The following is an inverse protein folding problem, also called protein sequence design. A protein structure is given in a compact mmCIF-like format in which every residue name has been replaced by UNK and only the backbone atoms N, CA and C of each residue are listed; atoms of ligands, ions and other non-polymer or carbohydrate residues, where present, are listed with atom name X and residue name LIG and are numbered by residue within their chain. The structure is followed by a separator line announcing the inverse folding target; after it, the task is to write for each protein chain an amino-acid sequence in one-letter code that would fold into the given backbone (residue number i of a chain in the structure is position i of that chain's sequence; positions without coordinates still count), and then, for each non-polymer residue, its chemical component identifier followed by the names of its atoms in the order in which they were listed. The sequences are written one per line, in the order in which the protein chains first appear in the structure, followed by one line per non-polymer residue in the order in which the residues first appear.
data_IF_233612904305
#
_entry.id   IF_233612904305
#
_cell.length_a   1.000
_cell.length_b   1.000
_cell.length_c   1.000
_cell.angle_alpha   90.00
_cell.angle_beta   90.00
_cell.angle_gamma   90.00
#
_symmetry.space_group_name_H-M   'P 1'
#
loop_
_entity.id
_entity.type
_entity.pdbx_description
1 polymer ?
#
# COMPACT_ATOMS: atom_id res chain seq x y z
N UNK A 1 -15.39 19.11 3.35
CA UNK A 1 -14.10 19.56 3.35
C UNK A 1 -13.29 18.35 3.21
N UNK A 2 -13.40 17.10 4.15
CA UNK A 2 -12.67 15.64 4.14
C UNK A 2 -12.88 15.09 2.57
N UNK A 3 -13.84 14.92 2.52
CA UNK A 3 -14.66 14.43 0.65
C UNK A 3 -13.86 15.13 -0.57
N UNK A 4 -13.65 16.48 -0.46
CA UNK A 4 -12.64 16.59 -1.23
C UNK A 4 -11.17 16.58 -1.41
N UNK A 5 -10.22 16.68 0.02
CA UNK A 5 -9.39 16.28 -0.20
C UNK A 5 -9.02 14.53 -0.07
N UNK A 6 -10.07 13.63 0.09
CA UNK A 6 -10.18 12.25 -0.47
C UNK A 6 -9.84 11.86 -1.77
N UNK A 7 -10.68 12.75 -2.39
CA UNK A 7 -11.08 12.50 -4.12
C UNK A 7 -9.74 13.58 -4.64
N UNK A 8 -8.83 14.30 -4.00
CA UNK A 8 -7.53 14.77 -4.68
C UNK A 8 -6.88 13.74 -4.52
N UNK A 9 -6.21 12.76 -2.75
CA UNK A 9 -5.66 11.61 -2.75
C UNK A 9 -5.99 10.29 -3.79
N UNK A 10 -7.13 10.19 -4.02
CA UNK A 10 -7.79 8.92 -5.38
C UNK A 10 -7.35 9.45 -6.66
N UNK A 11 -7.75 10.23 -7.11
CA UNK A 11 -7.64 11.05 -8.32
C UNK A 11 -6.17 10.60 -9.51
N UNK A 12 -4.78 10.09 -8.43
CA UNK A 12 -4.04 9.50 -9.39
C UNK A 12 -3.99 8.54 -9.86
N UNK A 13 -5.30 7.86 -9.18
CA UNK A 13 -5.51 6.31 -9.47
C UNK A 13 -6.01 5.93 -10.81
N UNK A 14 -6.84 7.20 -11.14
CA UNK A 14 -7.33 6.63 -12.55
C UNK A 14 -6.92 7.10 -13.66
N UNK A 15 -5.05 7.70 -13.61
CA UNK A 15 -4.05 7.36 -14.47
C UNK A 15 -3.62 6.21 -14.74
N UNK A 16 -3.01 5.26 -15.67
CA UNK A 16 -2.31 4.50 -15.63
C UNK A 16 -1.14 4.50 -15.00
N UNK A 17 -0.62 3.48 -14.54
CA UNK A 17 0.37 3.37 -13.38
C UNK A 17 1.64 3.22 -13.43
N UNK A 18 1.42 2.71 -15.01
CA UNK A 18 2.76 3.42 -15.96
C UNK A 18 3.53 4.50 -16.36
N UNK A 19 2.33 5.25 -16.77
CA UNK A 19 2.46 6.93 -17.18
C UNK A 19 2.78 7.60 -15.94
N UNK A 20 2.51 7.21 -14.66
CA UNK A 20 1.96 7.75 -13.44
C UNK A 20 4.28 7.67 -12.99
N UNK A 21 4.82 6.30 -12.94
CA UNK A 21 5.86 5.91 -13.05
C UNK A 21 6.94 6.90 -13.69
N UNK A 22 6.50 6.86 -15.29
CA UNK A 22 7.36 7.37 -15.84
C UNK A 22 7.16 8.82 -15.82
N UNK A 23 6.28 9.66 -15.22
CA UNK A 23 6.11 10.70 -14.99
C UNK A 23 7.02 11.58 -13.90
N UNK A 24 6.64 10.32 -12.48
CA UNK A 24 7.89 10.32 -11.68
C UNK A 24 9.23 10.34 -11.69
N UNK A 25 9.77 9.37 -12.82
CA UNK A 25 11.52 9.06 -12.70
C UNK A 25 11.60 10.58 -13.62
N UNK A 26 10.88 10.87 -14.56
CA UNK A 26 11.06 12.28 -15.33
C UNK A 26 11.16 13.86 -14.71
N UNK A 27 10.26 13.74 -13.04
CA UNK A 27 10.64 14.99 -12.17
C UNK A 27 12.00 14.44 -12.07
N UNK A 28 12.15 13.64 -11.38
CA UNK A 28 13.48 13.16 -10.77
C UNK A 28 14.46 13.72 -11.10
N UNK A 29 14.47 13.30 -12.40
CA UNK A 29 15.29 13.30 -13.66
C UNK A 29 15.77 15.27 -13.56
N UNK A 30 14.44 15.56 -13.68
CA UNK A 30 14.51 17.43 -14.02
C UNK A 30 15.10 18.20 -12.52
N UNK A 31 14.64 17.50 -11.38
CA UNK A 31 15.16 17.89 -10.16
C UNK A 31 16.28 17.34 -10.10
N UNK A 32 17.55 16.94 -10.69
CA UNK A 32 18.54 16.69 -10.60
C UNK A 32 18.88 15.32 -9.56
N UNK A 33 17.74 14.74 -9.19
CA UNK A 33 17.85 13.67 -8.40
C UNK A 33 18.55 12.53 -8.95
N UNK A 34 19.60 11.66 -8.43
CA UNK A 34 19.68 10.29 -8.77
C UNK A 34 19.14 9.13 -8.74
N UNK A 35 18.37 8.49 -9.33
CA UNK A 35 17.76 7.61 -9.63
C UNK A 35 18.12 6.11 -8.43
N UNK A 36 17.70 5.94 -8.17
CA UNK A 36 18.14 4.77 -6.97
C UNK A 36 17.48 4.28 -5.84
N UNK A 37 18.02 3.89 -4.97
CA UNK A 37 17.02 3.13 -3.61
C UNK A 37 16.14 4.13 -3.08
N UNK A 38 16.24 5.23 -2.68
CA UNK A 38 15.68 6.39 -2.75
C UNK A 38 14.18 6.91 -3.44
N UNK A 39 14.58 7.18 -4.65
CA UNK A 39 13.56 7.36 -5.37
C UNK A 39 12.35 6.20 -5.43
N UNK A 40 13.07 5.14 -5.63
CA UNK A 40 12.30 3.42 -5.70
C UNK A 40 11.38 3.50 -4.75
N UNK A 41 11.86 4.24 -3.25
CA UNK A 41 10.99 3.84 -1.97
C UNK A 41 9.85 4.97 -2.04
N UNK A 42 10.14 6.07 -2.77
CA UNK A 42 9.24 7.60 -2.99
C UNK A 42 8.13 7.25 -3.43
N UNK A 43 8.70 6.54 -5.07
CA UNK A 43 7.45 5.93 -6.18
C UNK A 43 7.09 5.21 -5.26
N UNK A 44 7.15 3.96 -4.64
CA UNK A 44 6.55 3.10 -4.29
C UNK A 44 5.29 3.60 -2.98
N UNK A 45 5.64 4.30 -2.38
CA UNK A 45 4.91 5.30 -1.47
C UNK A 45 3.72 6.13 -2.06
N UNK A 46 4.23 6.83 -3.32
CA UNK A 46 3.37 7.79 -4.36
C UNK A 46 2.21 6.89 -4.64
N UNK A 47 2.77 5.83 -5.58
CA UNK A 47 2.05 4.56 -6.57
C UNK A 47 0.79 3.96 -5.31
N UNK A 48 1.29 3.79 -4.25
CA UNK A 48 0.54 2.70 -3.27
C UNK A 48 -0.16 3.52 -2.35
N UNK A 49 0.09 4.98 -1.95
CA UNK A 49 -0.77 5.93 -0.77
C UNK A 49 -2.08 5.68 -0.90
N UNK A 50 -2.82 5.82 -1.88
CA UNK A 50 -4.68 5.78 -1.91
C UNK A 50 -5.02 4.64 -1.68
N UNK A 51 -4.27 3.16 -2.14
CA UNK A 51 -4.62 2.56 -2.05
C UNK A 51 -4.53 2.04 -0.43
N UNK A 52 -3.47 2.66 0.50
CA UNK A 52 -3.85 2.49 1.94
C UNK A 52 -4.76 3.55 2.68
N UNK A 53 -5.02 4.56 2.05
CA UNK A 53 -5.46 6.07 2.51
C UNK A 53 -7.04 5.38 2.50
N UNK A 54 -7.79 4.44 1.46
CA UNK A 54 -8.76 4.26 1.01
C UNK A 54 -9.96 3.60 1.96
N UNK A 55 -8.79 2.12 2.32
CA UNK A 55 -9.45 1.43 3.59
C UNK A 55 -9.08 1.79 4.95
N UNK A 56 -8.74 2.97 5.80
CA UNK A 56 -8.28 3.58 6.52
C UNK A 56 -9.53 4.25 6.44
N UNK A 57 -10.02 4.97 5.75
CA UNK A 57 -10.38 6.36 5.69
C UNK A 57 -12.19 5.89 6.05
N UNK A 58 -12.00 4.58 5.04
CA UNK A 58 -13.73 3.73 4.77
C UNK A 58 -14.08 3.04 6.54
N UNK A 59 -13.14 2.58 7.62
CA UNK A 59 -13.03 2.23 8.85
C UNK A 59 -13.34 3.84 9.53
N UNK A 60 -12.65 4.61 9.35
CA UNK A 60 -13.05 6.09 10.23
C UNK A 60 -14.34 7.04 9.49
N UNK A 61 -14.99 6.55 8.82
CA UNK A 61 -15.89 6.87 8.04
C UNK A 61 -17.04 6.53 8.36
N UNK A 62 -17.00 5.21 9.34
CA UNK A 62 -18.28 4.08 9.31
C UNK A 62 -18.48 4.35 10.73
N UNK A 63 -17.00 4.33 11.23
CA UNK A 63 -16.91 4.95 13.21
C UNK A 63 -18.05 5.45 13.91
N UNK A 64 -18.69 4.98 14.69
CA UNK A 64 -19.80 5.54 15.69
C UNK A 64 -19.22 6.79 16.42
N UNK A 65 -19.60 8.45 16.06
CA UNK A 65 -18.70 9.11 17.01
C UNK A 65 -19.15 8.91 18.15
N UNK A 66 -20.21 8.21 18.54
CA UNK A 66 -20.53 7.93 20.44
C UNK A 66 -19.16 7.80 20.91
N UNK A 67 -18.16 6.85 20.27
CA UNK A 67 -16.76 6.15 21.24
C UNK A 67 -15.79 7.55 21.36
N UNK A 68 -15.76 8.44 20.87
CA UNK A 68 -14.89 10.00 20.52
C UNK A 68 -15.67 10.49 21.92
N UNK A 69 -16.67 10.95 22.05
CA UNK A 69 -17.97 11.63 22.83
C UNK A 69 -17.83 11.21 24.13
N UNK A 70 -18.22 9.43 24.47
CA UNK A 70 -17.73 8.93 25.83
C UNK A 70 -16.04 8.95 26.14
N UNK A 71 -15.31 9.02 25.37
CA UNK A 71 -14.05 9.40 25.62
C UNK A 71 -13.52 10.44 26.29
N UNK A 72 -14.60 11.20 25.62
CA UNK A 72 -14.29 12.84 25.76
C UNK A 72 -14.85 12.93 27.23
N UNK A 73 -15.95 12.31 27.38
CA UNK A 73 -16.93 12.65 28.78
C UNK A 73 -16.13 12.34 30.08
N UNK A 74 -15.39 11.66 29.65
CA UNK A 74 -14.86 10.97 30.51
C UNK A 74 -13.23 11.34 31.36
N UNK A 75 -13.25 12.72 30.19
CA UNK A 75 -11.96 13.91 30.70
C UNK A 75 -10.59 13.02 29.79
N UNK A 76 -10.85 13.00 28.32
CA UNK A 76 -9.72 12.09 27.87
C UNK A 76 -9.67 13.41 26.65
N UNK A 77 -8.20 13.87 26.88
CA UNK A 77 -7.99 15.20 25.32
C UNK A 77 -8.23 14.69 24.17
N UNK A 78 -7.97 15.15 23.62
CA UNK A 78 -8.16 14.82 21.99
C UNK A 78 -7.10 13.92 21.39
N UNK A 79 -5.71 14.22 21.78
CA UNK A 79 -4.79 13.59 21.45
C UNK A 79 -4.89 11.83 22.18
N UNK A 80 -5.26 12.01 23.51
CA UNK A 80 -5.71 10.46 24.10
C UNK A 80 -6.81 10.14 23.52
N UNK A 81 -7.61 10.66 22.63
CA UNK A 81 -8.88 9.89 21.94
C UNK A 81 -8.58 9.45 21.04
N UNK A 82 -7.48 10.03 19.89
CA UNK A 82 -7.12 9.63 18.92
C UNK A 82 -5.77 8.51 18.96
N UNK A 83 -5.43 8.41 19.96
CA UNK A 83 -4.32 7.29 20.13
C UNK A 83 -4.69 5.54 20.89
N UNK A 84 -5.83 6.26 21.57
CA UNK A 84 -6.53 4.91 22.59
C UNK A 84 -7.61 4.46 22.15
N UNK A 85 -8.32 5.53 21.37
CA UNK A 85 -9.66 4.97 20.59
C UNK A 85 -9.82 4.57 19.21
N UNK A 86 -9.36 5.54 18.05
CA UNK A 86 -9.81 6.07 17.00
C UNK A 86 -8.41 4.84 16.74
N UNK A 87 -7.29 5.05 16.77
CA UNK A 87 -6.26 3.75 16.26
C UNK A 87 -6.71 2.46 16.10
N UNK A 88 -6.58 2.35 17.47
CA UNK A 88 -6.97 1.03 17.75
C UNK A 88 -8.46 0.42 16.54
N UNK A 89 -9.63 1.05 16.86
CA UNK A 89 -10.61 0.89 15.97
C UNK A 89 -10.71 0.99 14.79
N UNK A 90 -9.39 1.61 14.27
CA UNK A 90 -9.56 1.90 12.74
C UNK A 90 -8.01 0.64 11.70
N UNK A 91 -7.76 -0.40 13.41
CA UNK A 91 -6.65 -1.35 12.97
C UNK A 91 -6.87 -2.18 11.92
N UNK A 92 -8.30 -2.54 11.69
CA UNK A 92 -9.14 -3.20 10.70
C UNK A 92 -8.93 -2.91 8.89
N UNK A 93 -8.82 -1.61 9.11
CA UNK A 93 -8.66 -0.64 8.10
C UNK A 93 -7.31 -0.64 7.52
N UNK A 94 -6.36 -0.05 8.55
CA UNK A 94 -5.09 -0.51 8.80
C UNK A 94 -4.50 -1.83 7.97
N UNK A 95 -5.19 -2.83 8.51
CA UNK A 95 -4.85 -4.17 7.96
C UNK A 95 -5.28 -4.42 6.31
N UNK A 96 -6.13 -4.25 6.26
CA UNK A 96 -6.64 -4.31 5.06
C UNK A 96 -6.04 -3.28 4.07
N UNK A 97 -5.56 -2.03 4.21
CA UNK A 97 -4.52 -1.30 3.84
C UNK A 97 -3.64 -1.78 3.45
N UNK A 98 -2.82 -2.31 4.51
CA UNK A 98 -1.29 -3.29 3.87
C UNK A 98 -1.88 -4.29 2.99
N UNK A 99 -2.70 -5.19 2.94
CA UNK A 99 -2.97 -6.58 1.91
C UNK A 99 -3.41 -5.61 0.61
N UNK A 100 -3.98 -4.69 0.50
CA UNK A 100 -4.18 -3.79 -0.91
C UNK A 100 -2.71 -3.33 -1.23
N UNK A 101 -1.84 -3.17 -0.69
CA UNK A 101 -0.53 -2.35 -0.76
C UNK A 101 0.65 -3.53 -1.17
N UNK A 102 0.22 -5.23 -0.39
CA UNK A 102 1.35 -5.70 -0.19
C UNK A 102 1.18 -6.34 -1.56
N UNK A 103 0.08 -6.96 -2.21
CA UNK A 103 0.28 -7.56 -3.73
C UNK A 103 0.96 -7.11 -4.49
N UNK A 104 0.31 -5.74 -4.88
CA UNK A 104 0.70 -4.92 -6.52
C UNK A 104 2.41 -4.70 -5.49
N UNK A 105 2.40 -4.47 -4.87
CA UNK A 105 4.28 -4.21 -4.51
C UNK A 105 5.31 -4.93 -4.77
N UNK A 106 4.55 -6.85 -4.28
CA UNK A 106 5.71 -7.82 -4.18
C UNK A 106 5.57 -8.18 -6.13
N UNK A 107 4.56 -7.80 -6.76
CA UNK A 107 4.34 -8.20 -7.93
C UNK A 107 4.99 -7.27 -9.67
N UNK A 108 5.16 -5.88 -8.87
CA UNK A 108 5.51 -4.87 -9.63
C UNK A 108 6.75 -5.32 -10.42
N UNK A 109 6.89 -4.90 -11.46
CA UNK A 109 8.39 -4.66 -12.28
C UNK A 109 8.67 -3.09 -12.61
N UNK A 110 8.14 -2.57 -13.10
CA UNK A 110 7.67 -1.00 -13.84
C UNK A 110 8.35 -0.21 -12.94
N UNK A 111 7.77 -0.07 -11.21
CA UNK A 111 8.45 0.75 -10.54
C UNK A 111 10.08 1.03 -10.27
N UNK A 112 10.54 -0.47 -10.15
CA UNK A 112 11.96 -0.95 -9.93
C UNK A 112 12.75 -0.19 -11.24
N UNK A 113 12.33 -1.22 -12.79
CA UNK A 113 12.85 -0.65 -13.75
C UNK A 113 12.93 0.84 -13.89
N UNK A 114 12.32 1.20 -13.96
CA UNK A 114 11.88 2.89 -14.51
C UNK A 114 12.41 4.39 -13.31
N UNK A 115 12.42 3.49 -11.90
CA UNK A 115 12.66 4.73 -10.95
C UNK A 115 14.38 3.94 -10.82
N UNK A 116 15.04 3.11 -10.87
CA UNK A 116 15.90 2.70 -10.60
C UNK A 116 16.92 2.41 -11.71
N UNK A 117 16.77 2.88 -12.47
CA UNK A 117 17.57 2.40 -14.18
C UNK A 117 18.00 0.90 -14.32
N UNK A 118 17.24 0.03 -13.61
CA UNK A 118 17.40 -1.37 -13.78
C UNK A 118 18.56 -1.38 -12.60
N UNK A 119 18.96 -0.42 -11.90
CA UNK A 119 20.27 -1.19 -11.03
C UNK A 119 19.61 -2.04 -9.91
N UNK A 120 18.39 -2.00 -9.02
CA UNK A 120 17.49 -2.69 -8.33
C UNK A 120 16.49 -3.38 -8.47
N UNK A 121 16.86 -5.05 -8.67
CA UNK A 121 15.64 -5.84 -9.18
C UNK A 121 14.80 -6.41 -8.17
N UNK A 122 13.24 -5.90 -8.20
CA UNK A 122 12.56 -6.48 -7.75
C UNK A 122 12.00 -7.88 -7.96
N UNK A 123 11.35 -8.68 -6.82
CA UNK A 123 10.85 -10.01 -7.11
C UNK A 123 10.16 -10.29 -8.96
N UNK A 124 9.21 -9.48 -8.87
CA UNK A 124 8.24 -8.93 -10.14
C UNK A 124 8.99 -8.62 -11.33
N UNK A 125 10.32 -8.31 -11.42
CA UNK A 125 11.03 -7.59 -12.12
C UNK A 125 12.36 -9.23 -12.71
N UNK A 126 12.54 -9.87 -11.52
CA UNK A 126 13.13 -10.95 -11.97
C UNK A 126 12.10 -12.06 -13.13
N UNK A 127 11.23 -11.99 -12.55
CA UNK A 127 10.48 -12.92 -13.37
C UNK A 127 10.30 -12.35 -14.69
N UNK A 128 9.89 -10.82 -14.94
CA UNK A 128 10.00 -10.72 -16.01
C UNK A 128 10.66 -10.11 -17.53
N UNK A 129 12.27 -10.31 -16.31
CA UNK A 129 13.41 -10.57 -17.41
C UNK A 129 13.33 -11.80 -17.66
N UNK A 130 12.78 -12.99 -16.86
CA UNK A 130 13.63 -14.30 -17.35
C UNK A 130 12.34 -14.99 -18.22
N UNK A 131 11.11 -14.06 -18.34
CA UNK A 131 9.89 -14.27 -19.13
C UNK A 131 10.61 -13.91 -20.49
N UNK A 132 11.08 -12.65 -20.71
CA UNK A 132 11.93 -12.00 -22.01
C UNK A 132 13.13 -12.53 -22.57
N UNK A 133 13.52 -12.77 -21.59
CA UNK A 133 14.80 -14.21 -21.89
C UNK A 133 14.30 -15.48 -22.84
N UNK A 134 13.31 -15.71 -22.73
CA UNK A 134 12.75 -16.84 -23.09
C UNK A 134 13.32 -18.24 -22.32
N UNK A 135 13.44 -17.88 -21.20
CA UNK A 135 13.77 -18.62 -19.80
C UNK A 135 12.35 -19.04 -19.62
N UNK A 136 11.16 -19.52 -20.08
CA UNK A 136 10.20 -19.01 -19.61
C UNK A 136 10.07 -20.80 -18.57
N UNK A 137 10.40 -21.95 -18.36
CA UNK A 137 10.80 -22.65 -17.10
C UNK A 137 11.52 -22.01 -16.06
N UNK A 138 12.21 -20.94 -15.92
CA UNK A 138 12.33 -20.22 -14.85
C UNK A 138 12.02 -19.67 -13.98
N UNK A 139 11.16 -18.37 -15.29
CA UNK A 139 10.10 -17.22 -14.80
C UNK A 139 8.68 -18.22 -14.23
N UNK A 140 8.53 -19.37 -14.59
CA UNK A 140 7.14 -19.94 -14.39
C UNK A 140 7.67 -20.36 -12.91
N UNK A 141 8.60 -20.82 -12.42
CA UNK A 141 8.98 -21.16 -11.34
C UNK A 141 9.03 -20.53 -10.18
N UNK A 142 9.48 -19.12 -10.52
CA UNK A 142 9.41 -18.16 -9.63
C UNK A 142 8.50 -17.78 -9.38
N UNK A 143 7.24 -17.47 -10.43
CA UNK A 143 5.86 -17.26 -10.04
C UNK A 143 5.21 -17.91 -9.35
N UNK A 144 5.90 -18.94 -9.71
CA UNK A 144 4.73 -20.17 -8.61
C UNK A 144 5.09 -20.09 -7.28
N UNK A 145 7.01 -19.47 -6.91
CA UNK A 145 7.19 -19.20 -5.56
C UNK A 145 6.38 -18.17 -4.98
N UNK A 146 6.35 -16.93 -6.00
CA UNK A 146 6.03 -15.94 -5.57
C UNK A 146 4.14 -16.08 -5.08
N UNK A 147 3.79 -16.83 -6.02
CA UNK A 147 2.04 -17.11 -5.34
C UNK A 147 2.10 -17.68 -4.41
N UNK A 148 2.99 -18.36 -3.96
CA UNK A 148 2.74 -19.22 -2.68
C UNK A 148 3.06 -18.80 -1.63
N UNK A 149 3.75 -18.01 -1.38
CA UNK A 149 4.45 -16.67 -0.86
C UNK A 149 3.46 -15.74 -0.38
N UNK A 150 2.57 -14.66 -1.45
CA UNK A 150 1.38 -14.20 -1.20
C UNK A 150 0.12 -14.95 -0.62
N UNK A 151 0.17 -16.39 -1.23
CA UNK A 151 -0.57 -16.90 -0.49
C UNK A 151 -0.96 -16.99 0.66
N UNK A 152 0.11 -17.42 1.28
CA UNK A 152 0.08 -17.94 2.84
C UNK A 152 0.17 -16.88 3.33
N UNK A 153 0.82 -15.68 3.29
CA UNK A 153 0.86 -14.04 3.98
C UNK A 153 -0.61 -13.53 3.86
N UNK A 154 -1.17 -14.03 2.66
CA UNK A 154 -3.00 -13.84 2.43
C UNK A 154 -3.67 -14.52 3.99
N UNK A 155 -3.54 -15.41 4.05
CA UNK A 155 -4.20 -16.87 4.41
C UNK A 155 -3.74 -16.46 6.24
N UNK A 156 -2.19 -15.84 6.56
CA UNK A 156 -2.32 -15.11 7.68
C UNK A 156 -2.93 -14.06 8.41
N UNK A 157 -3.01 -13.30 6.82
CA UNK A 157 -3.76 -12.14 7.71
C UNK A 157 -5.10 -11.94 7.68
N UNK A 158 -5.94 -13.21 6.83
CA UNK A 158 -7.44 -13.25 7.37
C UNK A 158 -7.77 -14.12 8.40
N UNK A 159 -6.62 -14.93 8.60
CA UNK A 159 -7.20 -14.97 10.28
C UNK A 159 -6.68 -13.90 11.95
N UNK A 160 -5.66 -12.96 11.14
CA UNK A 160 -5.89 -11.64 12.29
C UNK A 160 -6.61 -10.84 11.62
N UNK A 161 -7.35 -11.02 10.96
CA UNK A 161 -8.64 -9.92 11.06
C UNK A 161 -10.03 -10.46 11.58
N UNK A 162 -10.46 -11.82 11.44
CA UNK A 162 -11.12 -12.49 12.40
C UNK A 162 -10.65 -12.29 13.89
N UNK A 163 -9.45 -12.27 14.43
CA UNK A 163 -9.08 -12.30 15.88
C UNK A 163 -9.63 -10.56 16.67
N UNK A 164 -8.93 -9.54 15.68
CA UNK A 164 -9.72 -8.41 15.71
C UNK A 164 -10.91 -8.19 15.86
N UNK A 165 -11.94 -7.98 15.00
CA UNK A 165 -13.14 -8.53 14.98
C UNK A 165 -13.95 -8.92 15.47
N UNK A 166 -13.90 -10.29 16.04
CA UNK A 166 -14.14 -10.98 17.27
C UNK A 166 -13.70 -10.25 18.71
N UNK A 167 -13.04 -9.44 18.87
CA UNK A 167 -12.27 -9.00 20.06
C UNK A 167 -13.22 -7.66 20.47
N UNK A 168 -14.33 -7.14 19.78
CA UNK A 168 -14.79 -6.16 19.73
C UNK A 168 -16.63 -6.15 19.94
N UNK A 169 -16.95 -7.25 20.47
CA UNK A 169 -18.25 -8.09 20.71
C UNK A 169 -18.48 -7.81 22.15
#
# INVERSE_FOLDING_TARGET
RSAVTIVLFIMPMWINALMRTLATAELFHMLGIQLGKGTLLVGMVYDYLPFMIYPIYNILNKMDKSYSEAAADLGATPWQVFWKVQVPLSMPGVISGVMMVFMPTVSTFAISEFLTNNKIKLFGTIIQENINSSMWNYGAALSLVMLVIIGITSLLQDNKKEDVSGGIV
#
